data_IF_787803654950
#
_entry.id   IF_787803654950
#
_cell.length_a   1.000
_cell.length_b   1.000
_cell.length_c   1.000
_cell.angle_alpha   90.00
_cell.angle_beta   90.00
_cell.angle_gamma   90.00
#
_symmetry.space_group_name_H-M   'P 1'
#
loop_
_entity.id
_entity.type
_entity.pdbx_description
1 polymer ?
#
# COMPACT_ATOMS: atom_id res chain seq x y z
N UNK A 1 -67.34 -17.43 79.82
CA UNK A 1 -67.72 -18.20 79.08
C UNK A 1 -67.24 -18.03 77.32
N UNK A 2 -66.54 -18.89 77.10
CA UNK A 2 -65.32 -19.09 75.94
C UNK A 2 -66.38 -19.22 74.47
N UNK A 3 -65.94 -19.83 73.85
CA UNK A 3 -64.96 -19.43 72.46
C UNK A 3 -65.08 -20.00 71.08
N UNK A 4 -64.33 -19.68 69.84
CA UNK A 4 -63.82 -20.10 69.23
C UNK A 4 -63.58 -18.86 68.15
N UNK A 5 -61.99 -18.81 67.71
CA UNK A 5 -61.09 -19.53 67.09
C UNK A 5 -61.64 -20.51 65.19
N UNK A 6 -60.99 -19.19 63.87
CA UNK A 6 -61.55 -19.70 63.06
C UNK A 6 -60.23 -19.50 62.43
N UNK A 7 -59.17 -20.07 62.48
CA UNK A 7 -57.38 -20.09 61.40
C UNK A 7 -57.90 -20.25 59.90
N UNK A 8 -57.61 -19.14 59.08
CA UNK A 8 -57.55 -19.27 57.27
C UNK A 8 -56.14 -19.55 56.70
N UNK A 9 -55.75 -21.11 56.50
CA UNK A 9 -54.92 -21.17 56.49
C UNK A 9 -54.60 -21.11 54.64
N UNK A 10 -53.67 -20.01 54.14
CA UNK A 10 -53.34 -19.46 53.50
C UNK A 10 -52.01 -20.68 52.57
N UNK A 11 -52.57 -21.16 51.25
CA UNK A 11 -51.85 -22.13 50.87
C UNK A 11 -51.24 -21.54 49.34
N UNK A 12 -49.49 -20.91 50.08
CA UNK A 12 -48.42 -20.41 49.13
C UNK A 12 -48.25 -21.44 48.50
N UNK A 13 -48.59 -21.54 46.51
CA UNK A 13 -48.14 -22.08 46.08
C UNK A 13 -46.28 -21.67 45.56
N UNK A 14 -45.64 -22.79 46.09
CA UNK A 14 -44.13 -22.93 46.03
C UNK A 14 -44.00 -23.32 44.47
N UNK A 15 -43.80 -22.79 43.58
CA UNK A 15 -43.06 -22.89 42.08
C UNK A 15 -41.74 -22.99 42.44
N UNK A 16 -41.35 -24.43 41.64
CA UNK A 16 -39.95 -25.24 41.95
C UNK A 16 -38.93 -24.07 41.36
N UNK A 17 -37.98 -23.72 42.34
CA UNK A 17 -36.39 -22.82 41.68
C UNK A 17 -35.79 -23.55 40.27
N UNK A 18 -36.11 -24.82 39.79
CA UNK A 18 -35.66 -25.70 38.62
C UNK A 18 -36.01 -25.11 37.41
N UNK A 19 -37.42 -24.22 37.25
CA UNK A 19 -37.89 -24.10 36.23
C UNK A 19 -37.26 -22.65 35.78
N UNK A 20 -37.15 -21.84 36.59
CA UNK A 20 -36.56 -20.73 36.42
C UNK A 20 -34.87 -20.97 35.96
N UNK A 21 -33.99 -21.75 36.30
CA UNK A 21 -32.71 -22.08 36.14
C UNK A 21 -32.51 -23.12 34.38
N UNK A 22 -33.55 -23.79 33.99
CA UNK A 22 -33.65 -24.12 32.56
C UNK A 22 -33.92 -22.86 31.59
N UNK A 23 -34.94 -21.98 32.15
CA UNK A 23 -35.07 -20.94 30.77
C UNK A 23 -33.59 -19.75 30.51
N UNK A 24 -32.96 -19.78 32.03
CA UNK A 24 -32.08 -18.79 31.74
C UNK A 24 -30.46 -19.61 31.06
N UNK A 25 -30.72 -20.79 31.31
CA UNK A 25 -29.64 -21.38 29.79
C UNK A 25 -30.05 -21.64 29.04
N UNK A 26 -31.32 -21.87 28.67
CA UNK A 26 -31.60 -21.94 27.18
C UNK A 26 -31.29 -20.27 26.82
N UNK A 27 -32.61 -19.24 27.29
CA UNK A 27 -31.71 -18.24 26.60
C UNK A 27 -30.37 -17.97 26.67
N UNK A 28 -29.34 -18.52 27.29
CA UNK A 28 -27.87 -17.69 27.38
C UNK A 28 -27.27 -19.26 25.98
N UNK A 29 -27.85 -20.11 25.76
CA UNK A 29 -26.93 -20.82 24.26
C UNK A 29 -27.95 -20.15 23.37
N UNK A 30 -29.12 -19.85 23.33
CA UNK A 30 -29.60 -19.14 22.06
C UNK A 30 -28.83 -17.95 21.50
N UNK A 31 -28.52 -17.26 23.12
CA UNK A 31 -27.77 -16.05 22.68
C UNK A 31 -26.31 -16.25 22.14
N UNK A 32 -25.50 -16.85 22.66
CA UNK A 32 -24.56 -17.60 21.72
C UNK A 32 -24.32 -18.07 20.60
N UNK A 33 -25.58 -18.92 19.96
CA UNK A 33 -25.59 -19.41 18.36
C UNK A 33 -26.28 -18.35 17.69
N UNK A 34 -26.54 -16.88 17.92
CA UNK A 34 -26.61 -15.76 16.92
C UNK A 34 -25.41 -14.86 16.69
N UNK A 35 -24.52 -15.43 17.23
CA UNK A 35 -22.76 -14.64 16.72
C UNK A 35 -22.75 -14.96 15.23
N UNK A 36 -23.13 -14.64 14.37
CA UNK A 36 -22.37 -15.03 13.05
C UNK A 36 -21.16 -14.59 13.02
N UNK A 37 -20.43 -15.62 12.55
CA UNK A 37 -19.32 -15.34 12.51
C UNK A 37 -18.92 -14.08 11.30
N UNK A 38 -18.71 -12.47 12.25
CA UNK A 38 -18.23 -11.33 10.80
C UNK A 38 -17.86 -12.25 10.33
N UNK A 39 -18.23 -12.41 8.59
CA UNK A 39 -17.63 -13.12 7.33
C UNK A 39 -16.46 -12.20 7.11
N UNK A 40 -15.35 -12.88 7.43
CA UNK A 40 -13.94 -11.93 7.33
C UNK A 40 -13.86 -10.98 6.07
N UNK A 41 -14.00 -9.97 5.56
CA UNK A 41 -14.04 -9.13 4.40
C UNK A 41 -12.99 -9.86 3.34
N UNK A 42 -13.65 -10.16 2.40
CA UNK A 42 -13.28 -10.81 1.41
C UNK A 42 -12.02 -9.82 0.15
N UNK A 43 -10.91 -10.33 -0.40
CA UNK A 43 -10.68 -9.11 -1.58
C UNK A 43 -11.09 -9.75 -2.33
N UNK A 44 -12.18 -10.32 -2.71
CA UNK A 44 -12.70 -11.07 -3.95
C UNK A 44 -13.13 -9.65 -5.19
N UNK A 45 -12.87 -9.93 -6.39
CA UNK A 45 -12.66 -8.71 -7.38
C UNK A 45 -11.93 -7.55 -7.19
N UNK A 46 -10.97 -7.31 -5.96
CA UNK A 46 -9.92 -7.23 -6.08
C UNK A 46 -8.69 -6.89 -7.19
N UNK A 47 -8.19 -6.20 -7.90
CA UNK A 47 -6.92 -6.28 -8.61
C UNK A 47 -5.76 -5.65 -8.06
N UNK A 48 -4.76 -6.24 -7.77
CA UNK A 48 -3.54 -5.69 -7.48
C UNK A 48 -2.26 -5.44 -8.45
N UNK A 49 -1.57 -4.48 -8.68
CA UNK A 49 -0.54 -4.56 -9.67
C UNK A 49 0.73 -4.42 -8.05
N UNK A 50 1.17 -5.13 -8.44
CA UNK A 50 2.53 -4.82 -7.22
C UNK A 50 4.09 -4.75 -8.28
N UNK A 51 4.29 -3.45 -7.41
CA UNK A 51 6.00 -3.14 -8.38
C UNK A 51 6.86 -3.06 -7.17
N UNK A 52 7.71 -3.92 -8.26
CA UNK A 52 8.87 -4.32 -6.97
C UNK A 52 9.76 -2.68 -7.40
N UNK A 53 11.57 -2.79 -6.07
CA UNK A 53 12.09 -2.04 -6.21
C UNK A 53 13.30 -1.51 -7.64
N UNK A 54 13.61 -0.77 -7.40
CA UNK A 54 14.80 -0.11 -7.98
C UNK A 54 15.94 -1.31 -8.70
N UNK A 55 16.48 -1.74 -9.72
CA UNK A 55 17.55 -2.34 -9.73
C UNK A 55 16.93 -4.07 -9.29
N UNK A 56 16.49 -4.12 -9.58
CA UNK A 56 15.71 -5.67 -8.73
C UNK A 56 14.85 -6.67 -9.53
N UNK A 57 14.21 -7.32 -9.71
CA UNK A 57 12.97 -8.00 -10.19
C UNK A 57 11.59 -8.61 -9.41
N UNK A 58 10.93 -8.55 -10.33
CA UNK A 58 9.61 -9.29 -9.76
C UNK A 58 9.23 -10.36 -8.70
N UNK A 59 8.87 -10.11 -7.92
CA UNK A 59 9.10 -10.70 -6.62
C UNK A 59 10.55 -10.81 -5.76
N UNK A 60 11.52 -10.35 -6.08
CA UNK A 60 12.49 -9.77 -4.96
C UNK A 60 11.20 -8.83 -4.19
N UNK A 61 12.00 -8.95 -2.63
CA UNK A 61 11.42 -8.12 -1.14
C UNK A 61 10.22 -7.42 -1.23
N UNK A 62 9.31 -8.76 -1.98
CA UNK A 62 8.01 -8.09 -2.12
C UNK A 62 6.87 -8.82 -0.58
N UNK A 63 8.25 -9.34 0.33
CA UNK A 63 7.48 -9.79 1.24
C UNK A 63 6.35 -10.61 1.54
N UNK A 64 5.96 -11.34 0.68
CA UNK A 64 4.87 -12.72 0.22
C UNK A 64 3.56 -11.71 0.28
N UNK A 65 3.63 -10.41 0.13
CA UNK A 65 2.40 -9.39 0.45
C UNK A 65 1.29 -10.37 -0.60
N UNK A 66 2.10 -10.18 -2.57
CA UNK A 66 1.27 -10.88 -3.53
C UNK A 66 0.49 -11.88 -3.18
N UNK A 67 0.84 -13.23 -2.69
CA UNK A 67 0.72 -14.59 -2.44
C UNK A 67 -0.47 -14.25 -1.47
N UNK A 68 0.13 -13.39 -0.13
CA UNK A 68 -1.02 -13.17 1.12
C UNK A 68 -2.12 -12.45 0.52
N UNK A 69 -2.30 -11.58 -0.70
CA UNK A 69 -3.52 -11.09 -0.91
C UNK A 69 -4.38 -12.15 -2.19
N UNK A 70 -3.60 -12.92 -2.63
CA UNK A 70 -4.19 -13.64 -3.76
C UNK A 70 -5.06 -15.11 -2.20
N UNK A 71 -4.52 -15.16 -1.52
CA UNK A 71 -5.34 -15.91 -0.78
C UNK A 71 -6.37 -15.76 -0.07
N UNK A 72 -6.72 -14.33 -0.13
CA UNK A 72 -7.69 -13.40 0.34
C UNK A 72 -8.62 -13.37 -0.48
N UNK A 73 -8.35 -14.38 -1.66
CA UNK A 73 -9.27 -13.83 -3.11
C UNK A 73 -8.59 -12.52 -3.99
N UNK A 74 -7.79 -11.56 -3.87
CA UNK A 74 -7.50 -10.64 -4.60
C UNK A 74 -7.01 -11.87 -6.45
N UNK A 75 -6.55 -10.78 -7.13
CA UNK A 75 -5.85 -10.95 -8.54
C UNK A 75 -4.72 -10.30 -8.60
N UNK A 76 -3.62 -10.87 -8.23
CA UNK A 76 -2.20 -10.11 -8.60
C UNK A 76 -1.37 -9.93 -10.11
N UNK A 77 -0.75 -9.09 -10.26
CA UNK A 77 -0.03 -8.96 -11.14
C UNK A 77 1.68 -8.25 -10.69
N UNK A 78 2.47 -8.92 -11.30
CA UNK A 78 3.83 -8.26 -10.69
C UNK A 78 4.56 -8.45 -12.12
N UNK A 79 4.34 -6.80 -12.57
CA UNK A 79 5.25 -6.61 -13.93
C UNK A 79 6.42 -6.39 -13.67
N UNK A 80 7.31 -6.36 -14.84
CA UNK A 80 8.72 -6.71 -14.91
C UNK A 80 9.01 -5.21 -15.55
N UNK A 81 9.14 -3.55 -13.91
CA UNK A 81 9.13 -2.31 -14.93
C UNK A 81 10.67 -2.33 -15.14
N UNK A 82 10.64 -0.93 -15.84
CA UNK A 82 11.54 -0.23 -17.10
C UNK A 82 12.82 -0.24 -15.95
N UNK A 83 12.25 0.34 -14.71
CA UNK A 83 14.00 -0.21 -13.77
C UNK A 83 14.14 -1.22 -12.69
N UNK A 84 13.40 -2.52 -13.74
CA UNK A 84 14.26 -3.71 -13.09
C UNK A 84 16.08 -4.50 -13.15
N UNK A 85 16.38 -5.01 -12.48
CA UNK A 85 18.24 -4.78 -12.87
C UNK A 85 18.23 -5.11 -14.52
N UNK A 86 17.49 -6.28 -15.40
CA UNK A 86 17.64 -6.08 -16.47
C UNK A 86 17.85 -5.01 -17.32
N UNK A 87 16.81 -4.45 -17.27
CA UNK A 87 16.05 -3.04 -18.00
C UNK A 87 16.37 -1.80 -17.67
N UNK A 88 17.67 -1.64 -16.46
CA UNK A 88 18.18 -0.37 -16.37
C UNK A 88 17.75 0.91 -16.59
N UNK A 89 16.46 1.34 -16.51
CA UNK A 89 16.14 2.85 -16.69
C UNK A 89 15.82 2.51 -18.16
N UNK A 90 14.99 1.41 -18.38
CA UNK A 90 14.58 1.02 -20.17
C UNK A 90 13.33 1.91 -20.96
N UNK A 91 12.85 2.97 -19.76
CA UNK A 91 11.78 3.62 -20.64
C UNK A 91 11.62 4.83 -19.85
N UNK A 92 10.76 5.95 -20.02
CA UNK A 92 10.65 6.87 -19.58
C UNK A 92 9.65 7.02 -18.37
N UNK A 93 9.63 7.86 -17.08
CA UNK A 93 9.02 7.52 -16.44
C UNK A 93 6.82 7.46 -17.08
N UNK A 94 7.04 8.45 -18.15
CA UNK A 94 5.06 8.45 -18.79
C UNK A 94 4.87 7.06 -19.15
N UNK A 95 6.47 6.26 -19.80
CA UNK A 95 6.00 5.16 -20.12
C UNK A 95 6.01 3.79 -19.53
N UNK A 96 6.43 4.26 -18.19
CA UNK A 96 5.80 3.19 -16.88
C UNK A 96 5.20 3.57 -16.96
N UNK A 97 4.28 4.67 -16.58
CA UNK A 97 2.83 4.80 -16.07
C UNK A 97 2.12 3.74 -17.07
N UNK A 98 2.24 4.00 -18.65
CA UNK A 98 1.84 3.22 -19.55
C UNK A 98 1.82 1.40 -19.22
N UNK A 99 3.19 1.39 -19.18
CA UNK A 99 3.41 -0.21 -18.81
C UNK A 99 2.19 -1.13 -17.51
N UNK A 100 2.12 0.23 -16.60
CA UNK A 100 1.30 0.40 -14.92
C UNK A 100 0.08 0.01 -16.27
N UNK A 101 -0.77 0.87 -16.85
CA UNK A 101 -2.07 0.81 -17.67
C UNK A 101 -2.17 -0.77 -18.09
N UNK A 102 -1.53 -0.83 -18.64
CA UNK A 102 -1.42 -2.81 -19.34
C UNK A 102 -1.37 -3.81 -18.40
N UNK A 103 -1.05 -3.42 -17.11
CA UNK A 103 -1.32 -4.10 -16.27
C UNK A 103 -2.70 -4.52 -15.71
N UNK A 104 -2.72 -2.95 -15.34
CA UNK A 104 -4.46 -2.66 -14.90
C UNK A 104 -5.55 -3.39 -16.07
N UNK A 105 -4.98 -3.34 -17.08
CA UNK A 105 -5.79 -3.68 -18.28
C UNK A 105 -6.33 -5.49 -18.25
N UNK A 106 -5.31 -5.62 -17.82
CA UNK A 106 -4.48 -7.53 -17.53
C UNK A 106 -5.71 -7.84 -15.93
N UNK A 107 -5.73 -7.23 -15.05
CA UNK A 107 -6.53 -7.37 -14.32
C UNK A 107 -8.25 -6.81 -14.66
N UNK A 108 -8.14 -6.30 -15.59
CA UNK A 108 -9.65 -5.61 -15.27
C UNK A 108 -10.33 -7.28 -16.69
N UNK A 109 -9.33 -7.44 -17.32
CA UNK A 109 -10.38 -8.70 -18.28
C UNK A 109 -9.93 -10.36 -17.56
N UNK A 110 -9.16 -10.24 -16.75
CA UNK A 110 -9.36 -11.13 -15.36
C UNK A 110 -10.54 -11.48 -14.43
N UNK A 111 -11.27 -9.52 -14.72
CA UNK A 111 -12.60 -9.56 -13.70
C UNK A 111 -12.48 -8.78 -12.43
N UNK A 112 -11.16 -8.23 -12.40
CA UNK A 112 -11.09 -7.19 -11.24
C UNK A 112 -11.76 -5.95 -11.26
N UNK A 113 -12.91 -5.78 -10.47
CA UNK A 113 -13.68 -4.33 -10.56
C UNK A 113 -12.54 -3.26 -9.85
N UNK A 114 -12.13 -3.58 -8.66
CA UNK A 114 -11.36 -2.73 -7.97
C UNK A 114 -9.76 -2.51 -8.00
N UNK A 115 -9.28 -2.01 -8.45
CA UNK A 115 -7.91 -1.76 -8.92
C UNK A 115 -7.06 -1.17 -7.87
N UNK A 116 -5.97 -1.81 -6.97
CA UNK A 116 -5.02 -1.12 -5.97
C UNK A 116 -3.89 -1.16 -6.58
N UNK A 117 -2.62 0.00 -6.38
CA UNK A 117 -1.58 -0.37 -7.03
C UNK A 117 -0.37 -0.29 -5.31
N UNK A 118 0.55 -1.26 -4.95
CA UNK A 118 1.32 -1.33 -4.47
C UNK A 118 2.66 -1.20 -4.59
N UNK A 119 3.53 -0.83 -4.72
CA UNK A 119 4.35 -0.64 -4.86
C UNK A 119 5.85 -0.65 -3.61
N UNK A 120 6.63 -1.03 -3.49
CA UNK A 120 8.16 -1.20 -2.90
C UNK A 120 9.20 -0.52 -3.38
N UNK A 121 9.64 0.85 -2.66
CA UNK A 121 10.92 1.77 -3.11
C UNK A 121 10.19 2.43 -3.70
N UNK A 122 11.55 2.46 -5.29
CA UNK A 122 11.21 3.29 -6.70
C UNK A 122 9.62 2.48 -6.86
N UNK A 123 9.03 1.27 -7.13
CA UNK A 123 8.17 0.66 -6.81
C UNK A 123 7.09 1.93 -6.28
N UNK A 124 7.20 1.81 -5.23
CA UNK A 124 6.32 2.69 -4.47
C UNK A 124 6.41 4.30 -4.73
N UNK A 125 7.40 5.01 -5.60
CA UNK A 125 7.44 6.30 -5.79
C UNK A 125 6.22 6.09 -7.60
N UNK A 126 6.31 5.11 -8.11
CA UNK A 126 5.83 4.59 -9.73
C UNK A 126 4.18 4.62 -9.29
N UNK A 127 3.81 4.24 -7.63
CA UNK A 127 2.45 3.67 -7.37
C UNK A 127 1.51 5.11 -7.09
N UNK A 128 2.63 5.64 -6.26
CA UNK A 128 2.02 7.39 -6.22
C UNK A 128 1.86 8.04 -7.40
N UNK A 129 2.95 7.88 -7.80
CA UNK A 129 2.85 8.83 -9.19
C UNK A 129 1.32 8.47 -10.14
N UNK A 130 0.58 7.04 -10.31
CA UNK A 130 0.34 6.54 -11.25
C UNK A 130 -1.14 6.97 -10.33
N UNK A 131 -1.09 6.84 -9.67
CA UNK A 131 -2.66 7.01 -8.86
C UNK A 131 -2.56 8.08 -8.53
N UNK A 132 -1.72 9.40 -7.92
CA UNK A 132 -2.27 11.15 -8.80
C UNK A 132 -2.40 11.08 -10.26
N UNK A 133 -1.91 10.53 -11.15
CA UNK A 133 -2.24 10.87 -12.73
C UNK A 133 -3.50 10.11 -13.19
N UNK A 134 -3.76 8.59 -12.79
CA UNK A 134 -5.03 7.94 -13.79
C UNK A 134 -6.11 8.17 -12.72
N UNK A 135 -6.09 8.49 -11.91
CA UNK A 135 -6.87 8.66 -10.66
C UNK A 135 -8.13 7.24 -10.48
N UNK A 136 -7.94 5.93 -11.18
CA UNK A 136 -8.41 4.81 -11.82
C UNK A 136 -8.34 3.98 -10.54
N UNK A 137 -7.84 4.42 -9.46
CA UNK A 137 -7.51 3.16 -8.50
C UNK A 137 -8.26 3.41 -7.69
N UNK A 138 -8.73 2.38 -6.59
CA UNK A 138 -9.40 2.17 -5.52
C UNK A 138 -8.52 2.78 -4.31
N UNK A 139 -7.32 2.33 -4.00
CA UNK A 139 -5.97 2.62 -3.03
C UNK A 139 -5.06 2.38 -3.86
N UNK A 140 -3.66 3.24 -3.23
CA UNK A 140 -2.15 2.83 -2.70
C UNK A 140 -1.48 2.90 -1.94
N UNK A 141 -0.68 1.52 -1.82
CA UNK A 141 0.32 1.26 -0.97
C UNK A 141 1.78 1.83 -1.70
N UNK A 142 1.88 2.57 -0.20
CA UNK A 142 3.44 2.60 -0.52
C UNK A 142 4.44 2.32 0.47
N UNK A 143 5.19 1.10 -0.09
CA UNK A 143 6.01 0.35 1.14
C UNK A 143 7.46 1.04 1.33
N UNK A 144 8.18 1.56 2.06
CA UNK A 144 9.26 1.75 2.14
C UNK A 144 10.03 3.42 0.87
N UNK A 145 9.14 3.61 0.49
CA UNK A 145 9.45 4.58 -0.51
C UNK A 145 10.79 5.73 -0.99
N UNK A 146 11.17 5.52 -2.26
CA UNK A 146 12.46 5.28 -2.42
C UNK A 146 12.47 6.25 -3.87
N UNK A 147 13.95 6.26 -4.21
CA UNK A 147 14.06 7.49 -5.45
C UNK A 147 13.40 8.91 -5.23
N UNK A 148 14.13 9.90 -4.44
CA UNK A 148 13.18 11.35 -4.03
C UNK A 148 14.28 12.39 -4.63
N UNK A 149 13.92 12.87 -6.17
CA UNK A 149 14.53 13.50 -6.58
C UNK A 149 14.78 14.74 -6.53
N UNK A 150 13.52 15.00 -5.88
CA UNK A 150 13.52 16.55 -4.90
C UNK A 150 14.43 16.76 -3.54
N UNK A 151 15.00 16.11 -2.86
CA UNK A 151 15.62 15.89 -1.81
C UNK A 151 17.41 16.46 -2.48
N UNK A 152 17.51 17.31 -1.17
CA UNK A 152 18.99 18.34 -1.30
C UNK A 152 19.96 16.98 -2.01
N UNK A 153 20.25 16.19 -0.94
CA UNK A 153 20.93 14.98 -1.68
C UNK A 153 20.92 14.87 -2.84
N UNK A 154 19.65 14.52 -3.20
CA UNK A 154 19.68 13.88 -4.60
C UNK A 154 19.99 14.72 -5.61
N UNK A 155 19.55 15.94 -5.22
CA UNK A 155 19.58 17.48 -6.28
C UNK A 155 21.33 17.08 -6.51
N UNK A 156 21.56 17.32 -5.14
CA UNK A 156 23.12 17.98 -5.03
C UNK A 156 24.19 16.81 -6.18
N UNK A 157 23.43 15.29 -5.79
CA UNK A 157 24.72 14.72 -6.87
C UNK A 157 24.25 15.01 -8.20
N UNK A 158 23.06 14.90 -8.46
CA UNK A 158 22.43 14.37 -10.25
C UNK A 158 22.13 16.34 -11.04
N UNK A 159 22.33 17.39 -10.29
CA UNK A 159 22.09 18.76 -10.85
C UNK A 159 22.64 18.83 -12.14
N UNK A 160 23.90 18.46 -11.90
CA UNK A 160 24.52 18.54 -13.24
C UNK A 160 24.56 17.87 -14.34
N UNK A 161 24.41 16.70 -14.03
CA UNK A 161 23.78 15.75 -15.19
C UNK A 161 22.85 15.86 -15.74
N UNK A 162 21.43 16.61 -14.73
CA UNK A 162 20.37 16.95 -15.61
C UNK A 162 20.53 17.92 -16.54
N UNK A 163 21.82 18.81 -16.17
CA UNK A 163 21.90 20.60 -16.95
C UNK A 163 22.65 19.44 -18.13
N UNK A 164 23.19 18.74 -18.19
CA UNK A 164 24.05 18.46 -19.49
C UNK A 164 23.13 17.10 -20.39
N UNK A 165 21.81 16.26 -19.38
CA UNK A 165 20.93 15.14 -20.30
C UNK A 165 20.19 16.33 -20.70
N UNK A 166 19.18 17.72 -20.37
CA UNK A 166 19.14 18.63 -21.05
C UNK A 166 19.61 19.47 -22.44
N UNK A 167 20.74 19.43 -22.19
CA UNK A 167 21.18 20.04 -23.71
C UNK A 167 21.54 18.97 -24.46
N UNK A 168 21.91 17.76 -23.73
CA UNK A 168 21.67 16.19 -25.38
C UNK A 168 20.87 16.39 -25.65
N UNK A 169 19.83 16.48 -25.15
CA UNK A 169 18.33 16.00 -25.68
C UNK A 169 17.73 17.19 -26.61
N UNK A 170 18.21 18.53 -26.12
CA UNK A 170 18.15 19.63 -27.13
C UNK A 170 19.07 19.57 -28.18
N UNK A 171 20.20 19.08 -28.63
CA UNK A 171 20.68 18.66 -29.79
C UNK A 171 20.60 17.38 -30.46
N UNK A 172 19.75 16.98 -30.01
CA UNK A 172 18.95 15.50 -31.09
C UNK A 172 19.80 13.82 -30.15
N UNK A 173 20.59 14.37 -29.20
CA UNK A 173 21.35 13.25 -29.02
C UNK A 173 20.60 12.40 -27.76
N UNK A 174 20.39 10.97 -28.12
CA UNK A 174 19.91 10.49 -27.29
C UNK A 174 20.65 8.50 -27.04
N UNK A 175 21.62 8.61 -26.94
CA UNK A 175 22.74 7.71 -26.54
C UNK A 175 22.55 7.11 -25.13
N UNK A 176 22.26 6.21 -24.58
CA UNK A 176 22.82 5.62 -23.60
C UNK A 176 24.22 5.95 -22.88
N UNK A 177 23.84 6.43 -21.67
CA UNK A 177 24.68 6.87 -20.86
C UNK A 177 25.09 6.39 -19.59
N UNK A 178 25.94 6.64 -18.73
CA UNK A 178 26.51 5.98 -17.10
C UNK A 178 25.72 7.56 -16.31
N UNK A 179 24.96 7.70 -15.93
CA UNK A 179 24.71 8.41 -15.24
C UNK A 179 24.55 8.59 -13.23
N UNK A 180 24.69 9.80 -12.58
CA UNK A 180 24.72 9.50 -11.25
C UNK A 180 23.51 9.30 -10.68
N UNK A 181 23.41 8.32 -9.97
CA UNK A 181 22.03 7.80 -8.88
C UNK A 181 22.81 7.57 -7.64
N UNK A 182 21.39 7.73 -6.70
CA UNK A 182 21.81 7.32 -5.29
C UNK A 182 20.57 6.25 -4.93
N UNK A 183 21.10 4.68 -4.26
CA UNK A 183 20.07 4.16 -3.73
C UNK A 183 20.39 4.04 -2.21
N UNK A 184 19.17 4.05 -1.35
CA UNK A 184 19.32 4.82 0.13
C UNK A 184 20.49 5.17 1.07
N UNK A 185 20.71 6.74 -0.11
CA UNK A 185 21.45 7.10 0.72
C UNK A 185 23.33 7.08 0.02
N UNK A 186 23.23 6.09 -0.44
CA UNK A 186 24.60 5.30 -1.29
C UNK A 186 24.70 5.55 -2.75
N UNK A 187 25.86 6.72 -2.99
CA UNK A 187 26.11 7.05 -4.15
C UNK A 187 25.92 5.82 -5.04
N UNK A 188 25.49 5.83 -6.04
CA UNK A 188 25.86 4.68 -7.58
C UNK A 188 25.29 5.41 -8.87
N UNK A 189 25.35 4.68 -9.94
CA UNK A 189 25.45 5.15 -11.47
C UNK A 189 23.81 4.08 -11.46
N UNK A 190 23.34 4.36 -12.94
CA UNK A 190 22.27 3.82 -13.66
C UNK A 190 22.33 4.43 -14.99
N UNK A 191 22.28 3.06 -15.82
CA UNK A 191 22.23 3.66 -17.32
C UNK A 191 21.27 3.51 -17.99
N UNK A 192 20.77 5.31 -18.69
CA UNK A 192 19.16 5.59 -19.38
C UNK A 192 20.29 6.43 -20.68
N UNK A 193 19.07 6.63 -21.69
CA UNK A 193 18.90 7.91 -22.36
C UNK A 193 18.71 9.27 -21.87
N UNK A 194 19.29 10.53 -22.31
CA UNK A 194 19.00 11.96 -21.46
C UNK A 194 17.99 12.14 -21.50
N UNK A 195 17.11 11.73 -22.25
CA UNK A 195 15.38 11.66 -21.95
C UNK A 195 14.81 11.18 -20.74
N UNK A 196 15.19 9.82 -20.74
CA UNK A 196 14.53 8.90 -19.49
C UNK A 196 15.57 9.38 -18.35
N UNK A 197 16.86 9.82 -18.18
CA UNK A 197 17.08 9.99 -17.22
C UNK A 197 16.54 11.34 -16.42
N UNK A 198 16.01 12.41 -17.37
CA UNK A 198 15.18 13.50 -16.64
C UNK A 198 14.00 12.89 -15.99
N UNK A 199 13.36 12.33 -17.07
CA UNK A 199 12.04 12.08 -16.46
C UNK A 199 12.10 11.14 -14.96
N UNK A 200 12.80 10.93 -14.82
CA UNK A 200 12.91 10.19 -13.44
C UNK A 200 13.76 11.20 -12.65
N UNK A 201 14.85 11.97 -13.00
CA UNK A 201 15.81 12.61 -11.66
C UNK A 201 14.78 13.87 -11.66
N UNK A 202 14.96 14.57 -12.83
CA UNK A 202 14.32 16.54 -12.16
C UNK A 202 13.60 16.35 -11.20
N UNK A 203 14.31 16.99 -10.64
CA UNK A 203 13.58 17.58 -8.96
C UNK A 203 12.14 18.31 -8.83
N UNK A 204 11.74 18.59 -10.44
CA UNK A 204 10.71 18.96 -10.78
C UNK A 204 9.68 18.55 -11.42
N UNK A 205 10.25 17.26 -11.51
CA UNK A 205 9.74 16.00 -12.54
C UNK A 205 8.48 15.31 -12.05
N UNK A 206 7.95 14.38 -12.86
CA UNK A 206 6.55 13.52 -12.76
C UNK A 206 6.98 12.71 -11.39
N UNK A 207 8.17 12.36 -11.19
CA UNK A 207 8.74 11.24 -10.05
C UNK A 207 8.32 11.78 -8.74
N UNK A 208 8.26 13.06 -8.45
CA UNK A 208 8.64 13.97 -7.37
C UNK A 208 7.30 13.38 -6.35
N UNK A 209 7.44 12.88 -5.39
CA UNK A 209 7.11 11.81 -4.63
C UNK A 209 6.03 12.93 -3.65
N UNK A 210 6.44 14.11 -2.55
CA UNK A 210 5.59 15.31 -2.19
C UNK A 210 4.39 15.93 -3.22
N UNK A 211 4.99 16.36 -4.40
CA UNK A 211 3.50 16.64 -5.39
C UNK A 211 2.51 15.45 -6.07
N UNK A 212 2.78 14.10 -6.36
CA UNK A 212 2.17 12.86 -6.34
C UNK A 212 1.72 12.73 -5.25
N UNK A 213 1.94 12.94 -4.02
CA UNK A 213 0.91 12.18 -2.67
C UNK A 213 -0.28 13.85 -3.04
N UNK A 214 0.03 14.98 -3.00
CA UNK A 214 -1.10 15.95 -3.00
C UNK A 214 -1.63 15.96 -4.11
N UNK A 215 -1.58 15.12 -5.02
CA UNK A 215 -2.42 15.23 -6.29
C UNK A 215 -3.33 13.70 -6.04
N UNK A 216 -3.33 12.94 -5.23
CA UNK A 216 -3.90 12.16 -4.71
C UNK A 216 -5.50 11.94 -4.69
N UNK A 217 -6.39 12.85 -5.20
CA UNK A 217 -7.47 13.06 -4.66
C UNK A 217 -8.34 12.60 -3.94
N UNK A 218 -8.07 12.56 -2.75
CA UNK A 218 -8.67 11.67 -1.88
C UNK A 218 -9.28 9.76 -2.30
N UNK A 219 -7.91 9.37 -2.86
CA UNK A 219 -7.66 7.73 -3.08
C UNK A 219 -6.89 7.49 -1.95
N UNK A 220 -7.36 7.01 -1.03
CA UNK A 220 -6.68 5.93 0.46
C UNK A 220 -4.99 5.76 -0.01
N UNK A 221 -4.18 6.43 1.05
CA UNK A 221 -3.76 5.71 1.38
C UNK A 221 -2.20 5.00 2.01
N UNK A 222 -2.19 3.64 2.01
CA UNK A 222 -0.96 3.07 3.13
C UNK A 222 0.11 3.43 2.99
N UNK A 223 1.16 3.91 4.00
CA UNK A 223 2.26 4.36 3.64
C UNK A 223 2.80 3.53 5.13
N UNK A 224 3.91 2.83 4.62
CA UNK A 224 4.86 2.02 5.64
C UNK A 224 6.39 1.87 5.54
N UNK A 225 6.94 2.10 6.61
CA UNK A 225 8.35 2.71 6.97
C UNK A 225 9.02 1.76 7.63
N UNK A 226 9.91 1.13 7.31
CA UNK A 226 10.80 0.24 8.14
C UNK A 226 11.57 1.86 9.31
N UNK A 227 11.65 1.18 11.09
CA UNK A 227 12.45 1.87 11.76
C UNK A 227 13.83 1.99 11.34
N UNK A 228 14.27 1.13 10.71
CA UNK A 228 15.78 1.08 10.22
C UNK A 228 15.87 1.86 8.78
N UNK A 229 14.87 2.47 8.06
CA UNK A 229 14.99 2.95 7.10
C UNK A 229 15.33 4.39 6.68
N UNK A 230 16.36 4.60 6.55
CA UNK A 230 17.00 6.61 6.15
C UNK A 230 15.63 7.36 5.49
N UNK A 231 14.73 6.57 4.66
CA UNK A 231 13.15 7.59 4.56
C UNK A 231 12.45 7.78 6.19
N UNK A 232 12.48 6.95 7.27
CA UNK A 232 11.60 6.89 8.21
C UNK A 232 12.03 8.31 8.86
N UNK A 233 13.37 8.79 8.95
CA UNK A 233 13.59 9.70 9.65
C UNK A 233 13.41 11.33 9.43
N UNK A 234 12.74 10.91 7.94
CA UNK A 234 11.99 12.29 7.42
C UNK A 234 10.03 12.38 7.87
N UNK A 235 10.11 11.34 8.92
CA UNK A 235 8.40 11.63 9.02
C UNK A 235 7.38 11.84 8.32
N UNK A 236 6.02 11.41 8.45
CA UNK A 236 4.58 11.78 7.76
C UNK A 236 4.94 12.93 6.82
N UNK A 237 5.30 14.15 7.76
CA UNK A 237 5.40 15.74 6.89
C UNK A 237 6.09 15.43 5.73
N UNK A 238 7.00 14.74 5.43
CA UNK A 238 8.01 14.62 4.08
C UNK A 238 6.97 14.76 2.62
N UNK A 239 5.94 14.10 3.17
CA UNK A 239 4.98 13.97 1.79
C UNK A 239 3.66 12.98 2.47
N UNK A 240 3.78 11.92 3.27
CA UNK A 240 2.44 11.85 3.55
C UNK A 240 1.07 12.47 4.25
N UNK A 241 1.48 13.25 5.14
CA UNK A 241 0.55 14.64 5.53
C UNK A 241 -0.40 15.36 4.55
N UNK A 242 0.03 15.18 3.06
CA UNK A 242 -0.22 15.99 2.12
C UNK A 242 -1.09 15.36 1.13
N UNK A 243 -1.60 13.98 1.56
CA UNK A 243 -2.85 13.00 1.36
C UNK A 243 -3.98 13.46 2.22
N UNK A 244 -5.37 13.71 1.83
CA UNK A 244 -6.36 13.79 2.32
C UNK A 244 -7.62 12.57 2.09
N UNK A 245 -7.49 11.76 3.19
CA UNK A 245 -8.63 10.84 2.85
C UNK A 245 -8.68 10.15 4.42
N UNK A 246 -9.97 10.18 5.14
CA UNK A 246 -9.69 9.82 6.43
C UNK A 246 -9.35 8.35 6.56
N UNK A 247 -8.97 7.03 5.45
CA UNK A 247 -8.49 5.85 5.62
C UNK A 247 -7.32 6.18 5.54
N UNK A 248 -6.75 7.06 5.48
CA UNK A 248 -5.16 7.04 5.16
C UNK A 248 -4.31 6.33 6.49
N UNK A 249 -3.58 5.67 6.20
CA UNK A 249 -2.80 5.28 7.72
C UNK A 249 -0.99 5.15 7.16
N UNK A 250 -0.51 5.89 8.60
CA UNK A 250 1.06 6.01 8.27
C UNK A 250 1.43 4.80 9.64
N UNK A 251 2.29 4.16 9.20
CA UNK A 251 2.82 2.68 9.72
C UNK A 251 4.28 2.92 9.80
N UNK A 252 4.72 3.14 10.94
CA UNK A 252 6.31 2.09 11.31
C UNK A 252 6.57 0.75 11.72
N UNK A 253 7.25 0.22 10.87
CA UNK A 253 7.48 -0.93 11.79
C UNK A 253 8.96 -1.56 11.26
N UNK A 254 9.00 -2.73 12.60
CA UNK A 254 10.60 -3.19 12.86
C UNK A 254 11.65 -4.01 11.79
N UNK A 255 12.02 -2.85 10.90
CA UNK A 255 12.41 -3.04 9.71
C UNK A 255 13.52 -2.48 9.37
N UNK A 256 14.32 -2.84 8.30
CA UNK A 256 15.47 -1.98 7.06
C UNK A 256 14.58 -1.86 5.91
N UNK A 257 14.80 -1.16 5.08
CA UNK A 257 13.96 -1.11 3.96
C UNK A 257 14.00 -2.02 3.14
N UNK A 258 14.53 -2.94 2.86
CA UNK A 258 14.33 -4.19 2.34
C UNK A 258 13.53 -5.44 2.84
N UNK A 259 13.09 -5.62 4.43
CA UNK A 259 12.58 -6.23 5.05
C UNK A 259 11.51 -5.59 5.26
N UNK A 260 10.88 -4.22 4.98
CA UNK A 260 9.79 -3.79 4.90
C UNK A 260 8.60 -4.31 4.64
N UNK A 261 8.90 -4.62 3.30
CA UNK A 261 7.24 -5.62 2.86
C UNK A 261 6.97 -6.73 3.16
N UNK A 262 8.49 -7.81 3.94
CA UNK A 262 7.74 -8.80 4.96
C UNK A 262 6.97 -8.28 6.17
N UNK A 263 7.73 -7.15 7.25
CA UNK A 263 7.09 -6.96 8.50
C UNK A 263 5.30 -6.36 8.42
N UNK A 264 5.70 -5.67 7.13
CA UNK A 264 4.26 -4.82 6.84
C UNK A 264 2.88 -5.85 5.82
N UNK A 265 3.44 -6.99 6.04
CA UNK A 265 2.01 -8.26 5.21
C UNK A 265 0.87 -8.06 5.81
N UNK A 266 1.09 -8.47 6.77
CA UNK A 266 -0.30 -8.72 7.66
C UNK A 266 -1.20 -6.73 7.85
N UNK A 267 -0.22 -6.02 7.92
CA UNK A 267 -0.82 -4.53 7.78
C UNK A 267 -1.37 -3.96 6.50
N UNK A 268 -0.98 -4.61 5.26
CA UNK A 268 -1.44 -4.76 4.08
C UNK A 268 -2.58 -4.98 3.88
N UNK A 269 -2.78 -6.60 4.64
CA UNK A 269 -4.06 -7.25 4.22
C UNK A 269 -4.61 -6.94 4.86
N UNK A 270 -5.26 -6.50 6.53
CA UNK A 270 -6.25 -5.81 7.43
C UNK A 270 -6.38 -4.34 6.35
N UNK A 271 -5.61 -3.58 6.27
CA UNK A 271 -6.25 -2.05 5.75
C UNK A 271 -6.93 -2.41 4.33
N UNK A 272 -6.77 -3.07 3.50
CA UNK A 272 -7.42 -3.23 2.20
C UNK A 272 -8.44 -3.91 2.66
N UNK A 273 -8.93 -5.25 3.66
CA UNK A 273 -9.86 -5.43 3.71
C UNK A 273 -10.92 -4.68 4.33
N UNK A 274 -10.00 -2.86 5.04
CA UNK A 274 -11.48 -2.12 5.81
C UNK A 274 -11.50 -1.06 4.58
N UNK A 275 -11.11 -1.30 3.49
CA UNK A 275 -11.85 -0.53 2.31
C UNK A 275 -12.92 -0.84 1.69
#
# INVERSE_FOLDING_TARGET
MGPRIGSAVRIGKVVPRMARRLVLALGLVAALAAASPLAAASLRGMGVVFLHGKGVWPGAFDGGIPSALEAEGAKVVSPEMPWSLRRMYGATYEQAMAEIDAAVATLKAKGATRIVIIGHSLGANAALGYAAQRHSVVAVVALAPGHLPETAEMRARTQSAIAEARQLVASGHQEKRSWPDMVQGVPTFCTATPAVYISWFDPNGPAVIPKNVAALNGIPLLWVVGNFDPISSRGPQYAFSRAKNPANRYVSVLATHLTTSLMARGQVVEWLKSL
#
